data_IF_571598523058
#
_entry.id   IF_571598523058
#
_cell.length_a   1.000
_cell.length_b   1.000
_cell.length_c   1.000
_cell.angle_alpha   90.00
_cell.angle_beta   90.00
_cell.angle_gamma   90.00
#
_symmetry.space_group_name_H-M   'P 1'
#
loop_
_entity.id
_entity.type
_entity.pdbx_description
1 polymer ?
#
# COMPACT_ATOMS: atom_id res chain seq x y z
N UNK A 1 8.70 39.90 -37.44
CA UNK A 1 8.38 38.67 -37.50
C UNK A 1 8.81 38.01 -35.80
N UNK A 2 8.27 38.17 -34.92
CA UNK A 2 8.47 37.57 -33.67
C UNK A 2 7.60 36.17 -33.48
N UNK A 3 8.23 34.94 -33.83
CA UNK A 3 7.88 33.73 -33.33
C UNK A 3 7.30 33.42 -31.66
N UNK A 4 6.26 33.44 -31.38
CA UNK A 4 5.84 32.56 -30.06
C UNK A 4 6.55 31.33 -29.92
N UNK A 5 7.24 31.33 -29.09
CA UNK A 5 7.56 29.47 -28.78
C UNK A 5 6.26 29.40 -27.40
N UNK A 6 5.68 28.83 -28.37
CA UNK A 6 4.70 27.89 -27.48
C UNK A 6 5.43 26.80 -26.56
N UNK A 7 5.48 27.01 -24.45
CA UNK A 7 5.90 26.10 -23.86
C UNK A 7 5.05 25.00 -23.91
N UNK A 8 5.09 23.96 -24.85
CA UNK A 8 4.12 22.89 -23.96
C UNK A 8 4.58 22.46 -22.63
N UNK A 9 3.94 22.54 -22.13
CA UNK A 9 4.03 22.07 -20.76
C UNK A 9 4.15 20.43 -20.63
N UNK A 10 4.93 20.00 -20.23
CA UNK A 10 4.96 18.55 -19.97
C UNK A 10 3.49 17.36 -19.77
N UNK A 11 2.79 16.68 -20.43
CA UNK A 11 2.00 16.26 -19.70
C UNK A 11 2.18 15.03 -18.72
N UNK A 12 1.78 14.79 -17.47
CA UNK A 12 2.14 14.00 -16.45
C UNK A 12 2.46 12.57 -17.20
N UNK A 13 3.46 11.98 -17.13
CA UNK A 13 3.57 10.65 -17.77
C UNK A 13 2.18 9.65 -16.83
N UNK A 14 1.60 8.91 -17.60
CA UNK A 14 1.17 7.67 -17.07
C UNK A 14 1.99 6.48 -15.58
N UNK A 15 3.12 6.78 -16.20
CA UNK A 15 3.73 6.46 -14.91
C UNK A 15 4.58 6.97 -14.31
N UNK A 16 4.63 6.88 -13.09
CA UNK A 16 5.42 7.95 -12.29
C UNK A 16 6.68 7.21 -11.55
N UNK A 17 7.58 8.15 -12.31
CA UNK A 17 8.86 7.41 -11.97
C UNK A 17 9.22 7.18 -10.52
N UNK A 18 8.99 8.00 -9.33
CA UNK A 18 8.85 7.58 -8.05
C UNK A 18 8.51 6.60 -7.74
N UNK A 19 7.45 5.89 -8.27
CA UNK A 19 6.93 4.60 -8.04
C UNK A 19 7.74 3.52 -8.58
N UNK A 20 8.56 3.28 -9.38
CA UNK A 20 8.93 2.68 -10.49
C UNK A 20 10.49 2.45 -9.43
N UNK A 21 11.06 4.04 -9.21
CA UNK A 21 12.03 3.68 -8.42
C UNK A 21 12.33 2.72 -6.84
N UNK A 22 10.80 3.31 -6.51
CA UNK A 22 10.48 2.78 -5.47
C UNK A 22 10.47 1.13 -5.39
N UNK A 23 9.81 0.36 -6.65
CA UNK A 23 9.74 -0.87 -6.44
C UNK A 23 11.44 -1.35 -6.95
N UNK A 24 12.33 -0.85 -7.60
CA UNK A 24 13.79 -1.21 -7.87
C UNK A 24 14.50 -1.48 -6.71
N UNK A 25 14.34 -0.49 -5.73
CA UNK A 25 14.82 -0.42 -4.74
C UNK A 25 14.43 -0.87 -3.69
N UNK A 26 13.16 -1.56 -3.36
CA UNK A 26 12.52 -2.80 -2.99
C UNK A 26 12.93 -4.03 -3.01
N UNK A 27 13.23 -4.13 -4.61
CA UNK A 27 13.42 -5.84 -5.43
C UNK A 27 14.95 -5.70 -4.83
N UNK A 28 16.29 -4.41 -5.01
CA UNK A 28 17.44 -4.07 -4.80
C UNK A 28 17.73 -4.53 -3.54
N UNK A 29 17.12 -3.97 -2.28
CA UNK A 29 17.07 -3.92 -0.93
C UNK A 29 16.80 -5.32 -0.07
N UNK A 30 16.11 -6.16 -0.77
CA UNK A 30 15.56 -7.46 -0.69
C UNK A 30 16.61 -8.60 -1.34
N UNK A 31 16.81 -8.11 -2.32
CA UNK A 31 18.10 -8.90 -2.92
C UNK A 31 19.41 -8.43 -1.79
N UNK A 32 19.72 -8.05 -1.37
CA UNK A 32 21.21 -6.96 -0.55
C UNK A 32 20.60 -7.96 1.16
N UNK A 33 19.53 -7.89 1.25
CA UNK A 33 19.26 -8.36 2.62
C UNK A 33 17.77 -9.11 2.36
N UNK A 34 18.25 -10.54 2.38
CA UNK A 34 16.41 -11.37 2.05
C UNK A 34 15.54 -11.10 3.65
N UNK A 35 16.14 -10.49 5.16
CA UNK A 35 15.58 -10.36 6.36
C UNK A 35 14.60 -9.47 6.33
N UNK A 36 14.55 -8.66 4.86
CA UNK A 36 13.52 -7.66 4.98
C UNK A 36 12.06 -8.23 4.51
N UNK A 37 12.44 -9.28 4.31
CA UNK A 37 11.19 -9.95 3.88
C UNK A 37 10.92 -11.28 4.53
N UNK A 38 12.14 -11.67 4.83
CA UNK A 38 11.77 -13.17 5.69
C UNK A 38 11.52 -12.92 7.00
N UNK A 39 11.37 -11.59 7.64
CA UNK A 39 11.63 -11.66 9.21
C UNK A 39 10.16 -11.89 10.02
N UNK A 40 9.66 -12.63 11.13
CA UNK A 40 8.77 -12.76 11.24
C UNK A 40 8.10 -11.82 12.33
N UNK A 41 6.99 -11.41 12.31
CA UNK A 41 6.42 -9.84 12.95
C UNK A 41 7.05 -9.81 14.44
N UNK A 42 6.86 -8.49 14.43
CA UNK A 42 7.24 -8.03 16.21
C UNK A 42 6.30 -9.02 17.30
N UNK A 43 6.95 -9.26 18.48
CA UNK A 43 5.93 -9.57 19.48
C UNK A 43 4.29 -9.09 19.79
N UNK A 44 4.45 -7.32 19.12
CA UNK A 44 3.59 -6.71 19.89
C UNK A 44 2.66 -6.43 18.75
N UNK A 45 3.30 -7.23 17.52
CA UNK A 45 2.37 -7.09 15.96
C UNK A 45 0.45 -7.64 16.61
N UNK A 46 -0.58 -6.49 15.82
CA UNK A 46 -1.72 -6.50 16.00
C UNK A 46 -2.27 -7.52 15.02
N UNK A 47 -3.66 -8.13 14.92
CA UNK A 47 -4.00 -9.21 14.30
C UNK A 47 -4.20 -8.31 12.92
N UNK A 48 -4.56 -8.67 12.07
CA UNK A 48 -5.13 -8.43 10.94
C UNK A 48 -7.07 -8.68 11.29
N UNK A 49 -7.39 -7.20 11.25
CA UNK A 49 -8.79 -6.78 11.03
C UNK A 49 -9.89 -7.34 10.34
N UNK A 50 -9.10 -7.85 8.88
CA UNK A 50 -10.04 -8.73 8.01
C UNK A 50 -9.34 -9.87 7.65
N UNK A 51 -10.67 -10.94 7.76
CA UNK A 51 -10.52 -12.27 7.31
C UNK A 51 -9.67 -12.74 6.02
N UNK A 52 -9.13 -13.42 5.76
CA UNK A 52 -8.37 -13.54 4.83
C UNK A 52 -9.47 -14.40 3.35
N UNK A 53 -10.21 -15.24 3.80
CA UNK A 53 -11.71 -15.58 2.98
C UNK A 53 -12.54 -14.39 2.96
N UNK A 54 -12.48 -13.65 3.48
CA UNK A 54 -13.40 -12.36 3.59
C UNK A 54 -13.79 -11.41 1.90
N UNK A 55 -12.93 -12.15 0.98
CA UNK A 55 -12.78 -11.56 0.02
C UNK A 55 -14.36 -11.32 -0.41
N UNK A 56 -15.33 -11.81 -0.75
CA UNK A 56 -16.91 -11.63 -1.23
C UNK A 56 -17.48 -10.75 -0.57
N UNK A 57 -17.13 -9.83 0.56
CA UNK A 57 -17.42 -8.51 1.15
C UNK A 57 -16.48 -7.54 1.10
N UNK A 58 -16.63 -6.52 0.02
CA UNK A 58 -18.12 -6.20 -1.18
C UNK A 58 -17.50 -7.21 -2.18
N UNK A 59 -18.61 -7.32 -2.55
CA UNK A 59 -18.48 -8.14 -3.84
C UNK A 59 -18.30 -7.80 -5.02
N UNK A 60 -18.46 -6.02 -5.16
CA UNK A 60 -17.92 -5.24 -6.22
C UNK A 60 -16.53 -5.68 -6.25
N UNK A 61 -15.47 -5.35 -5.06
CA UNK A 61 -14.36 -4.97 -5.13
C UNK A 61 -14.03 -6.98 -4.97
N UNK A 62 -14.49 -8.25 -4.92
CA UNK A 62 -14.53 -9.22 -5.48
C UNK A 62 -14.36 -9.25 -6.95
N UNK A 63 -14.91 -8.79 -7.70
CA UNK A 63 -15.40 -9.27 -9.15
C UNK A 63 -14.51 -8.22 -9.97
N UNK A 64 -14.00 -7.19 -9.45
CA UNK A 64 -13.23 -6.24 -9.91
C UNK A 64 -11.50 -6.74 -9.77
N UNK A 65 -11.46 -7.33 -8.43
CA UNK A 65 -10.07 -7.89 -8.14
C UNK A 65 -10.00 -9.35 -9.34
N UNK A 66 -10.90 -10.01 -9.03
CA UNK A 66 -10.71 -11.51 -10.52
C UNK A 66 -10.63 -10.86 -11.24
N UNK A 67 -11.40 -10.27 -12.22
CA UNK A 67 -11.23 -9.89 -13.00
C UNK A 67 -9.84 -9.27 -13.51
N UNK A 68 -9.46 -8.20 -12.70
CA UNK A 68 -8.26 -6.85 -13.33
C UNK A 68 -7.44 -6.81 -12.04
N UNK A 69 -7.16 -7.92 -11.42
CA UNK A 69 -5.88 -7.87 -10.05
C UNK A 69 -5.47 -6.53 -9.94
N UNK A 70 -4.40 -6.25 -10.96
CA UNK A 70 -4.00 -5.09 -11.24
C UNK A 70 -4.15 -4.02 -10.41
N UNK A 71 -5.54 -3.66 -10.90
CA UNK A 71 -6.17 -2.56 -10.29
C UNK A 71 -6.23 -2.22 -8.48
N UNK A 72 -6.81 -3.40 -7.70
CA UNK A 72 -7.02 -3.67 -6.65
C UNK A 72 -5.57 -3.72 -5.81
N UNK A 73 -4.54 -4.26 -6.63
CA UNK A 73 -2.89 -4.41 -6.53
C UNK A 73 -2.42 -2.69 -6.30
N UNK A 74 -2.74 -1.74 -7.26
CA UNK A 74 -2.06 -0.40 -7.35
C UNK A 74 -2.43 0.48 -6.33
N UNK A 75 -4.04 0.06 -6.07
CA UNK A 75 -4.58 1.16 -5.11
C UNK A 75 -4.21 0.43 -3.47
N UNK A 76 -3.75 -0.91 -3.51
CA UNK A 76 -3.33 -0.92 -2.22
C UNK A 76 -2.17 -0.10 -2.30
N UNK A 77 -1.19 -0.56 -2.92
CA UNK A 77 0.49 0.09 -3.26
C UNK A 77 -0.16 1.67 -2.56
N UNK A 78 -1.29 2.43 -3.52
CA UNK A 78 -1.33 3.84 -2.94
C UNK A 78 -1.14 4.00 -1.51
N UNK A 79 -2.28 3.67 -1.22
CA UNK A 79 -2.69 3.40 0.36
C UNK A 79 -1.50 3.48 1.20
N UNK A 80 -0.80 2.33 1.03
CA UNK A 80 0.35 2.25 1.77
C UNK A 80 1.59 3.22 1.72
N UNK A 81 1.86 3.39 0.15
CA UNK A 81 3.36 4.05 0.39
C UNK A 81 3.02 5.65 -0.35
N UNK A 82 2.04 6.49 -0.69
CA UNK A 82 1.89 7.36 -0.76
C UNK A 82 1.07 7.86 0.45
N UNK A 83 -0.30 8.25 -0.72
CA UNK A 83 -1.21 9.12 0.42
C UNK A 83 -2.63 8.13 1.37
N UNK A 84 -2.78 8.37 1.76
CA UNK A 84 -4.17 7.14 2.75
C UNK A 84 -5.54 7.54 1.98
N UNK A 85 -5.51 9.07 1.73
CA UNK A 85 -6.81 9.99 1.33
C UNK A 85 -7.10 9.43 -0.19
N UNK A 86 -6.22 9.11 -1.40
CA UNK A 86 -6.21 8.55 -2.76
C UNK A 86 -6.91 9.29 -3.61
N UNK A 87 -6.40 10.68 -3.21
CA UNK A 87 -6.20 12.23 -4.36
C UNK A 87 -5.98 12.66 -5.42
N UNK A 88 -4.97 11.56 -5.41
CA UNK A 88 -4.07 11.20 -6.69
C UNK A 88 -3.55 9.93 -7.13
N UNK A 89 -5.11 9.35 -6.96
CA UNK A 89 -4.66 7.72 -7.33
C UNK A 89 -5.22 7.77 -8.86
N UNK A 90 -4.40 7.13 -9.80
CA UNK A 90 -4.59 6.21 -11.71
C UNK A 90 -5.00 4.78 -11.06
N UNK A 91 -5.71 4.32 -11.74
CA UNK A 91 -5.91 2.67 -11.98
C UNK A 91 -4.59 2.60 -12.94
N UNK A 92 -4.40 3.07 -13.42
CA UNK A 92 -3.71 2.37 -14.62
C UNK A 92 -1.96 3.20 -13.83
N UNK A 93 -1.54 2.65 -12.40
CA UNK A 93 -0.15 3.15 -12.39
C UNK A 93 0.84 2.03 -12.69
N UNK A 94 2.10 2.66 -12.10
CA UNK A 94 3.00 1.57 -11.99
C UNK A 94 2.88 0.27 -11.28
N UNK A 95 2.44 0.49 -10.22
CA UNK A 95 2.33 -1.12 -9.41
C UNK A 95 1.19 -2.17 -10.14
N UNK A 96 0.16 -1.53 -10.79
CA UNK A 96 -0.58 -2.10 -11.77
C UNK A 96 0.21 -2.85 -12.71
N UNK A 97 1.02 -1.90 -13.36
CA UNK A 97 1.54 -2.76 -15.05
C UNK A 97 3.02 -3.50 -14.16
N UNK A 98 3.59 -3.03 -13.24
CA UNK A 98 4.47 -4.33 -12.39
C UNK A 98 3.77 -5.70 -12.19
N UNK A 99 2.41 -5.40 -11.70
CA UNK A 99 1.92 -6.23 -11.37
C UNK A 99 1.39 -7.12 -12.78
N UNK A 100 0.98 -6.44 -13.51
CA UNK A 100 0.52 -7.03 -14.70
C UNK A 100 1.35 -8.19 -15.60
N UNK A 101 2.83 -7.20 -15.83
CA UNK A 101 3.88 -7.71 -16.35
C UNK A 101 4.19 -8.93 -15.43
N UNK A 102 4.09 -9.15 -13.82
CA UNK A 102 4.97 -10.36 -13.17
C UNK A 102 3.58 -11.79 -13.73
N UNK A 103 2.10 -11.19 -13.88
CA UNK A 103 1.04 -12.21 -13.94
C UNK A 103 1.25 -12.79 -15.52
N UNK A 104 1.54 -12.11 -16.14
CA UNK A 104 1.83 -12.59 -17.82
C UNK A 104 3.02 -13.99 -18.12
N UNK A 105 3.90 -13.72 -16.56
CA UNK A 105 4.92 -15.14 -16.17
C UNK A 105 4.77 -15.53 -15.27
N UNK A 106 3.39 -15.75 -14.67
CA UNK A 106 2.64 -16.42 -13.67
C UNK A 106 3.61 -16.06 -12.33
N UNK A 107 4.71 -15.07 -12.32
CA UNK A 107 4.93 -14.68 -11.45
C UNK A 107 4.49 -13.59 -10.33
N UNK A 108 3.19 -13.54 -10.32
CA UNK A 108 2.49 -12.59 -9.44
C UNK A 108 2.48 -12.39 -8.12
N UNK A 109 2.99 -13.81 -7.54
CA UNK A 109 2.66 -14.00 -6.12
C UNK A 109 4.04 -12.87 -5.89
N UNK A 110 5.06 -13.19 -6.39
CA UNK A 110 6.81 -12.39 -6.36
C UNK A 110 5.90 -10.61 -5.49
N UNK A 111 5.58 -9.92 -6.60
CA UNK A 111 4.91 -8.47 -6.20
C UNK A 111 4.14 -8.53 -5.14
N UNK A 112 3.16 -9.08 -5.02
CA UNK A 112 2.00 -9.42 -3.55
C UNK A 112 2.49 -9.80 -2.63
N UNK A 113 3.64 -10.65 -2.30
CA UNK A 113 4.38 -10.94 -1.48
C UNK A 113 5.34 -9.69 -0.45
N UNK A 114 5.55 -8.88 -1.83
CA UNK A 114 6.53 -7.43 -1.17
C UNK A 114 5.46 -6.76 -1.07
N UNK A 115 4.50 -6.66 -1.61
CA UNK A 115 3.78 -5.83 -0.81
C UNK A 115 3.09 -6.46 0.48
N UNK A 116 2.43 -7.33 0.29
CA UNK A 116 2.04 -7.83 2.10
C UNK A 116 2.50 -7.80 3.12
N UNK A 117 4.48 -7.73 3.11
CA UNK A 117 5.47 -7.59 3.87
C UNK A 117 5.00 -5.84 4.62
N UNK A 118 4.95 -5.36 3.06
CA UNK A 118 4.68 -3.85 3.39
C UNK A 118 3.82 -3.53 3.89
N UNK A 119 3.03 -3.83 3.87
CA UNK A 119 1.13 -3.77 4.30
C UNK A 119 1.45 -4.26 6.35
N UNK A 120 1.81 -5.45 6.34
CA UNK A 120 2.59 -5.67 7.64
C UNK A 120 3.24 -4.83 8.46
N UNK A 121 4.09 -4.34 7.79
CA UNK A 121 5.63 -3.93 8.58
C UNK A 121 4.76 -2.10 8.72
N UNK A 122 4.18 -1.40 8.09
CA UNK A 122 3.48 -0.30 8.19
C UNK A 122 2.47 -0.74 8.81
N UNK A 123 1.63 -1.51 9.24
CA UNK A 123 0.64 -1.40 10.57
C UNK A 123 0.86 -2.17 11.80
N UNK A 124 2.12 -2.75 11.64
CA UNK A 124 2.10 -3.78 12.87
C UNK A 124 1.53 -4.83 13.13
N UNK A 125 0.84 -5.92 12.02
CA UNK A 125 0.90 -7.31 11.47
C UNK A 125 0.74 -8.21 11.85
N UNK A 126 0.40 -9.10 12.38
CA UNK A 126 1.16 -10.53 12.76
C UNK A 126 1.44 -11.32 11.48
N UNK A 127 2.46 -12.05 11.24
CA UNK A 127 2.96 -13.08 10.75
C UNK A 127 4.28 -13.83 10.21
N UNK A 128 4.37 -14.18 9.51
CA UNK A 128 5.38 -14.65 8.72
C UNK A 128 5.59 -14.67 7.39
N UNK A 129 7.00 -15.32 6.55
CA UNK A 129 7.24 -14.82 5.34
C UNK A 129 6.82 -16.30 4.63
N UNK A 130 6.30 -17.47 5.31
CA UNK A 130 6.03 -18.65 4.78
C UNK A 130 4.50 -18.63 4.30
N UNK A 131 3.46 -18.16 5.88
CA UNK A 131 2.22 -17.53 5.81
C UNK A 131 1.62 -16.50 4.46
N UNK A 132 2.72 -15.43 4.42
CA UNK A 132 3.00 -14.68 3.35
C UNK A 132 3.28 -14.94 1.82
N UNK A 133 3.74 -16.12 1.70
CA UNK A 133 3.85 -17.04 0.43
C UNK A 133 2.64 -17.65 -0.18
N UNK A 134 2.83 -18.17 0.80
CA UNK A 134 1.18 -19.25 0.62
C UNK A 134 -0.11 -18.37 0.26
N UNK A 135 0.03 -17.57 1.00
CA UNK A 135 -1.35 -16.85 0.55
C UNK A 135 -1.25 -16.00 -0.70
N UNK A 136 0.29 -15.38 -0.94
CA UNK A 136 0.19 -14.83 -1.96
C UNK A 136 0.14 -15.53 -3.39
N UNK A 137 0.72 -17.33 -3.47
CA UNK A 137 0.45 -17.71 -4.17
C UNK A 137 -0.78 -18.75 -4.09
N UNK A 138 -1.29 -18.90 -3.13
CA UNK A 138 -2.42 -19.97 -3.35
C UNK A 138 -3.94 -19.20 -3.37
N UNK A 139 -4.05 -17.99 -3.08
CA UNK A 139 -5.43 -17.43 -3.41
C UNK A 139 -4.88 -15.86 -3.42
N UNK A 140 -4.45 -15.30 -4.70
CA UNK A 140 -4.18 -14.30 -5.12
C UNK A 140 -5.37 -13.27 -5.08
N UNK A 141 -6.15 -13.86 -5.09
CA UNK A 141 -7.28 -12.58 -5.16
C UNK A 141 -7.84 -12.13 -3.70
N UNK A 142 -7.94 -13.17 -2.76
CA UNK A 142 -7.60 -12.96 -1.60
C UNK A 142 -7.04 -12.28 -0.59
N UNK A 143 -5.67 -12.78 -0.58
CA UNK A 143 -4.21 -11.57 -0.75
C UNK A 143 -4.60 -9.96 -0.85
N UNK A 144 -4.96 -10.07 -2.20
CA UNK A 144 -4.86 -8.54 -2.85
C UNK A 144 -5.69 -8.19 -2.07
N UNK A 145 -7.29 -8.47 -2.25
CA UNK A 145 -8.07 -8.09 -1.29
C UNK A 145 -8.11 -7.96 0.17
N UNK A 146 -7.81 -8.78 0.59
CA UNK A 146 -7.36 -8.41 2.40
C UNK A 146 -6.32 -7.64 2.48
N UNK A 147 -5.34 -7.06 1.63
CA UNK A 147 -4.73 -6.37 2.02
C UNK A 147 -5.29 -4.65 1.49
N UNK A 148 -6.02 -4.61 0.44
CA UNK A 148 -6.97 -3.95 0.17
C UNK A 148 -7.91 -2.94 1.45
N UNK A 149 -8.43 -3.73 1.61
CA UNK A 149 -9.45 -3.73 2.85
C UNK A 149 -8.23 -3.17 4.60
N UNK A 150 -7.73 -4.01 4.64
CA UNK A 150 -6.82 -3.58 5.94
C UNK A 150 -6.42 -2.27 5.72
N UNK A 151 -5.79 -1.73 4.47
CA UNK A 151 -4.85 -0.36 4.00
C UNK A 151 -6.12 0.24 4.30
N UNK A 152 -7.26 0.39 3.35
CA UNK A 152 -8.29 1.59 3.77
C UNK A 152 -8.71 1.54 5.81
N UNK A 153 -8.92 0.68 6.05
CA UNK A 153 -9.27 0.42 7.44
C UNK A 153 -8.47 1.03 8.86
N UNK A 154 -6.93 0.89 8.41
CA UNK A 154 -5.67 1.88 8.91
C UNK A 154 -5.24 2.86 8.22
N UNK A 155 -5.64 3.03 7.51
CA UNK A 155 -5.44 4.66 6.68
C UNK A 155 -7.07 5.76 7.19
N UNK A 156 -8.37 5.04 7.25
CA UNK A 156 -9.05 5.69 8.37
C UNK A 156 -8.61 5.82 9.49
N UNK A 157 -8.66 4.90 10.12
CA UNK A 157 -7.73 4.86 11.53
C UNK A 157 -7.16 6.27 11.88
N UNK A 158 -6.05 6.03 10.85
CA UNK A 158 -5.10 7.12 11.04
C UNK A 158 -5.21 8.30 10.89
N UNK A 159 -6.25 8.59 9.95
CA UNK A 159 -7.14 10.06 9.57
C UNK A 159 -7.91 10.64 11.08
N UNK A 160 -8.73 9.81 11.45
CA UNK A 160 -9.24 9.87 12.69
C UNK A 160 -8.97 10.78 13.37
N UNK A 161 -7.74 9.86 13.56
CA UNK A 161 -6.95 9.74 15.21
C UNK A 161 -6.30 11.69 15.22
N UNK A 162 -5.86 11.87 13.39
CA UNK A 162 -5.15 13.20 13.18
C UNK A 162 -6.25 14.06 13.60
N UNK A 163 -7.86 14.03 12.72
CA UNK A 163 -8.39 15.28 13.23
C UNK A 163 -8.87 15.52 14.62
N UNK A 164 -9.01 14.54 15.54
CA UNK A 164 -8.86 14.40 16.89
C UNK A 164 -8.32 15.14 17.62
N UNK A 165 -6.86 15.00 16.67
CA UNK A 165 -5.47 15.88 17.61
C UNK A 165 -5.13 16.56 17.83
N UNK A 166 -6.30 18.32 17.63
CA UNK A 166 -5.49 19.23 18.44
C UNK A 166 -6.54 19.85 19.34
N UNK A 167 -6.11 19.27 20.43
CA UNK A 167 -6.52 20.19 21.94
C UNK A 167 -5.37 21.32 22.26
N UNK A 168 -5.66 22.84 21.73
CA UNK A 168 -5.05 23.71 22.37
C UNK A 168 -4.40 23.70 23.70
N UNK A 169 -3.18 23.94 23.81
CA UNK A 169 -2.94 23.45 25.66
C UNK A 169 -3.90 24.59 26.90
N UNK A 170 -4.51 24.42 27.53
CA UNK A 170 -4.61 25.07 28.56
C UNK A 170 -3.63 26.28 28.67
N UNK A 171 -4.06 27.51 28.61
CA UNK A 171 -2.92 28.65 29.35
C UNK A 171 -2.19 28.30 30.68
N UNK A 172 -1.10 27.99 30.75
CA UNK A 172 -0.46 27.49 32.07
C UNK A 172 -0.82 29.21 33.44
N UNK A 173 -1.36 28.89 33.96
CA UNK A 173 -1.36 30.38 34.89
C UNK A 173 -0.17 30.21 35.87
N UNK A 174 0.88 31.04 36.23
CA UNK A 174 1.98 31.21 36.75
C UNK A 174 1.83 31.84 38.17
N UNK A 175 0.95 31.28 39.19
CA UNK A 175 0.92 31.77 40.41
C UNK A 175 2.14 33.04 41.16
N UNK A 176 2.87 33.79 41.30
CA UNK A 176 3.78 34.33 41.93
C UNK A 176 3.63 34.39 43.28
N UNK A 177 4.38 34.08 43.79
CA UNK A 177 4.69 33.77 45.15
C UNK A 177 5.33 34.88 45.76
N UNK A 178 4.90 35.48 47.05
CA UNK A 178 5.10 36.61 47.28
C UNK A 178 5.72 35.96 49.03
#
# INVERSE_FOLDING_TARGET
MASSTDKSQPQPSMVDQNDVNDWVNRFNATLADSTLVTAPSAPDARPWAESFFGCFMPIDTCLITCCVPCITFGKTHHRVRKHGDMESYNCVNASCLLFTGFSCFGLHFIPTLFQRVDVRNKYNLQGDFLSDLFTSCCCACCSIIQQDKEAEVREREIAEKAAAGYAKPQGMSYQARG
#
